data_IF_603461330388
#
_entry.id   IF_603461330388
#
_cell.length_a   1.000
_cell.length_b   1.000
_cell.length_c   1.000
_cell.angle_alpha   90.00
_cell.angle_beta   90.00
_cell.angle_gamma   90.00
#
_symmetry.space_group_name_H-M   'P 1'
#
loop_
_entity.id
_entity.type
_entity.pdbx_description
1 polymer ?
#
# COMPACT_ATOMS: atom_id res chain seq x y z
N UNK A 1 -34.64 72.00 -41.61
CA UNK A 1 -33.82 71.49 -42.65
C UNK A 1 -33.78 69.84 -42.52
N UNK A 2 -34.20 69.09 -43.34
CA UNK A 2 -33.57 67.44 -43.43
C UNK A 2 -33.64 66.50 -42.28
N UNK A 3 -34.90 65.86 -41.99
CA UNK A 3 -35.28 64.81 -42.94
C UNK A 3 -34.62 63.49 -43.32
N UNK A 4 -34.95 62.40 -42.44
CA UNK A 4 -34.01 61.10 -43.10
C UNK A 4 -34.15 59.93 -41.73
N UNK A 5 -35.32 59.21 -41.19
CA UNK A 5 -36.39 58.26 -42.13
C UNK A 5 -36.01 56.82 -42.59
N UNK A 6 -36.29 56.24 -42.14
CA UNK A 6 -36.56 54.59 -42.43
C UNK A 6 -34.97 54.13 -42.80
N UNK A 7 -35.15 52.34 -42.07
CA UNK A 7 -36.45 51.33 -42.17
C UNK A 7 -35.79 50.13 -41.94
N UNK A 8 -36.66 49.28 -41.19
CA UNK A 8 -36.37 47.73 -40.61
C UNK A 8 -36.66 47.14 -42.22
N UNK A 9 -35.76 46.17 -41.87
CA UNK A 9 -36.36 44.67 -42.32
C UNK A 9 -35.33 43.31 -41.49
N UNK A 10 -36.17 42.08 -41.28
CA UNK A 10 -36.11 41.01 -40.40
C UNK A 10 -35.54 40.26 -41.72
N UNK A 11 -34.59 39.30 -41.13
CA UNK A 11 -34.29 37.70 -42.56
C UNK A 11 -34.04 36.87 -40.81
N UNK A 12 -34.83 36.06 -41.52
CA UNK A 12 -34.58 34.71 -40.34
C UNK A 12 -34.00 33.59 -41.23
N UNK A 13 -33.47 32.64 -40.22
CA UNK A 13 -33.34 31.52 -41.22
C UNK A 13 -31.98 31.27 -41.56
N UNK A 14 -31.17 29.85 -40.91
CA UNK A 14 -31.24 28.58 -41.10
C UNK A 14 -30.62 27.97 -39.81
N UNK A 15 -30.87 26.62 -39.48
CA UNK A 15 -30.20 25.93 -39.38
C UNK A 15 -29.20 24.75 -39.72
N UNK A 16 -27.88 24.64 -39.42
CA UNK A 16 -27.34 23.21 -40.02
C UNK A 16 -26.49 22.69 -38.47
N UNK A 17 -27.51 21.91 -38.14
CA UNK A 17 -27.11 20.77 -37.38
C UNK A 17 -26.49 19.52 -38.20
N UNK A 18 -24.64 19.75 -38.23
CA UNK A 18 -24.10 18.42 -38.74
C UNK A 18 -24.04 17.24 -37.47
N UNK A 19 -24.63 16.22 -38.02
CA UNK A 19 -24.58 15.02 -37.54
C UNK A 19 -23.44 13.75 -38.03
N UNK A 20 -22.67 13.93 -37.36
CA UNK A 20 -21.50 13.03 -37.59
C UNK A 20 -22.15 11.61 -37.04
N UNK A 21 -22.72 10.65 -38.44
CA UNK A 21 -22.98 9.18 -37.99
C UNK A 21 -21.70 8.37 -38.25
N UNK A 22 -20.87 7.68 -37.22
CA UNK A 22 -20.06 7.02 -37.33
C UNK A 22 -21.03 5.71 -37.04
N UNK A 23 -20.80 4.74 -38.71
CA UNK A 23 -21.58 3.74 -38.73
C UNK A 23 -20.67 2.55 -37.69
N UNK A 24 -21.52 1.78 -36.87
CA UNK A 24 -21.14 0.36 -36.52
C UNK A 24 -21.13 -0.18 -37.53
N UNK A 25 -20.27 -1.05 -37.65
CA UNK A 25 -19.97 -2.15 -38.67
C UNK A 25 -20.29 -3.85 -37.80
N UNK A 26 -21.75 -4.11 -37.85
CA UNK A 26 -21.78 -5.46 -37.81
C UNK A 26 -21.29 -6.37 -38.84
N UNK A 27 -20.16 -7.30 -38.42
CA UNK A 27 -20.24 -8.84 -38.72
C UNK A 27 -20.64 -9.78 -38.17
N UNK A 28 -21.58 -10.37 -38.83
CA UNK A 28 -22.11 -11.77 -38.59
C UNK A 28 -21.15 -12.59 -38.55
N UNK A 29 -20.66 -13.43 -38.05
CA UNK A 29 -20.19 -14.99 -38.15
C UNK A 29 -21.16 -16.40 -36.87
N UNK A 30 -21.77 -17.05 -37.70
CA UNK A 30 -22.65 -18.06 -37.12
C UNK A 30 -22.00 -19.24 -37.41
N UNK A 31 -21.15 -19.42 -36.50
CA UNK A 31 -21.61 -21.42 -36.22
C UNK A 31 -21.03 -22.55 -36.96
N UNK A 32 -20.09 -23.26 -36.30
CA UNK A 32 -20.84 -24.65 -36.66
C UNK A 32 -19.84 -25.41 -35.37
N UNK A 33 -20.95 -25.62 -34.45
CA UNK A 33 -20.76 -26.91 -33.08
C UNK A 33 -19.73 -27.70 -33.63
N UNK A 34 -18.85 -28.34 -33.17
CA UNK A 34 -18.41 -29.78 -32.86
C UNK A 34 -18.36 -30.14 -31.65
N UNK A 35 -19.16 -31.22 -31.55
CA UNK A 35 -19.08 -32.16 -30.39
C UNK A 35 -18.12 -33.00 -30.48
N UNK A 36 -17.58 -32.94 -28.55
CA UNK A 36 -16.59 -33.16 -28.15
C UNK A 36 -16.60 -33.76 -25.92
N UNK A 37 -17.32 -34.88 -25.91
CA UNK A 37 -17.30 -35.54 -24.43
C UNK A 37 -15.91 -35.03 -24.40
N UNK A 38 -15.89 -34.84 -22.64
CA UNK A 38 -14.96 -35.43 -21.66
C UNK A 38 -15.23 -35.07 -20.06
N UNK A 39 -16.09 -36.68 -19.95
CA UNK A 39 -16.23 -36.78 -18.45
C UNK A 39 -15.37 -36.25 -17.70
N UNK A 40 -15.90 -35.59 -16.00
CA UNK A 40 -15.88 -35.75 -14.77
C UNK A 40 -15.36 -36.35 -13.97
N UNK A 41 -14.15 -36.07 -13.70
CA UNK A 41 -13.72 -36.94 -12.20
C UNK A 41 -13.71 -36.14 -11.47
N UNK A 42 -14.42 -36.53 -10.08
CA UNK A 42 -14.72 -35.53 -8.92
C UNK A 42 -14.45 -36.75 -8.03
N UNK A 43 -13.45 -36.59 -6.74
CA UNK A 43 -13.79 -37.85 -6.07
C UNK A 43 -13.66 -36.92 -4.88
N UNK A 44 -14.32 -37.32 -3.31
CA UNK A 44 -14.61 -36.51 -2.50
C UNK A 44 -13.96 -36.74 -1.19
N UNK A 45 -13.63 -35.95 -0.19
CA UNK A 45 -13.08 -35.79 1.28
C UNK A 45 -12.75 -34.41 1.86
N UNK A 46 -13.37 -33.90 2.53
CA UNK A 46 -13.55 -33.97 4.01
C UNK A 46 -14.30 -33.05 4.45
N UNK A 47 -15.22 -33.36 5.30
CA UNK A 47 -16.27 -32.93 5.85
C UNK A 47 -15.93 -31.35 7.07
N UNK A 48 -16.71 -30.49 6.98
CA UNK A 48 -17.00 -29.93 8.17
C UNK A 48 -17.12 -30.75 9.72
N UNK A 49 -16.25 -29.69 10.19
CA UNK A 49 -16.06 -30.05 12.12
C UNK A 49 -15.81 -28.65 12.45
N UNK A 50 -16.66 -27.38 12.91
CA UNK A 50 -16.27 -27.64 14.56
C UNK A 50 -15.49 -25.88 14.82
N UNK A 51 -15.94 -25.37 14.97
CA UNK A 51 -15.20 -24.05 15.87
C UNK A 51 -15.43 -24.54 17.42
N UNK A 52 -14.55 -24.07 17.67
CA UNK A 52 -14.71 -24.47 19.59
C UNK A 52 -14.59 -22.93 20.00
N UNK A 53 -15.33 -22.60 20.79
CA UNK A 53 -15.50 -21.24 21.65
C UNK A 53 -14.77 -21.55 23.06
N UNK A 54 -14.39 -20.52 23.36
CA UNK A 54 -13.54 -20.25 25.05
C UNK A 54 -13.95 -20.89 25.76
N UNK A 55 -12.92 -21.79 26.19
CA UNK A 55 -13.62 -22.07 28.17
C UNK A 55 -12.19 -21.66 28.65
N UNK A 56 -12.52 -21.36 30.11
CA UNK A 56 -11.63 -21.30 30.95
C UNK A 56 -10.78 -22.46 31.94
N UNK A 57 -9.86 -22.44 32.03
CA UNK A 57 -9.43 -23.53 33.38
C UNK A 57 -7.90 -24.58 33.01
N UNK A 58 -6.98 -24.04 33.89
CA UNK A 58 -6.86 -24.11 35.13
C UNK A 58 -5.77 -25.26 35.25
N UNK A 59 -4.26 -24.32 36.24
CA UNK A 59 -3.09 -25.13 36.89
C UNK A 59 -2.44 -26.74 36.13
N UNK A 60 -1.26 -26.83 36.13
CA UNK A 60 -0.04 -27.78 36.26
C UNK A 60 -0.38 -28.79 35.51
N UNK A 61 0.62 -29.35 34.98
CA UNK A 61 1.53 -30.42 34.75
C UNK A 61 2.89 -30.08 33.86
N UNK A 62 4.07 -30.12 34.27
CA UNK A 62 5.13 -30.66 33.78
C UNK A 62 5.51 -30.14 32.83
N UNK A 63 6.73 -29.38 33.21
CA UNK A 63 8.12 -28.76 32.08
C UNK A 63 8.64 -30.17 32.11
N UNK A 64 9.29 -30.42 30.60
CA UNK A 64 10.67 -31.42 30.47
C UNK A 64 11.98 -31.04 30.19
N UNK A 65 12.69 -30.79 30.94
CA UNK A 65 14.30 -30.29 30.84
C UNK A 65 15.08 -30.20 29.75
N UNK A 66 15.76 -29.57 29.55
CA UNK A 66 16.54 -29.31 28.15
C UNK A 66 17.27 -30.65 27.92
N UNK A 67 17.32 -31.45 27.10
CA UNK A 67 18.43 -32.07 26.09
C UNK A 67 19.74 -31.33 25.25
N UNK A 68 21.18 -31.32 25.72
CA UNK A 68 21.74 -30.85 25.05
C UNK A 68 21.94 -31.28 23.91
N UNK A 69 22.70 -30.57 22.39
CA UNK A 69 23.12 -31.06 21.53
C UNK A 69 23.42 -30.26 20.84
N UNK A 70 25.32 -30.70 20.69
CA UNK A 70 25.67 -29.80 19.22
C UNK A 70 26.09 -28.70 19.40
N UNK A 71 27.49 -28.79 19.66
CA UNK A 71 28.52 -27.41 19.14
C UNK A 71 29.02 -28.07 17.75
N UNK A 72 29.12 -27.19 16.88
CA UNK A 72 29.83 -26.98 15.24
C UNK A 72 29.07 -27.61 14.59
N UNK A 73 29.05 -26.11 13.77
CA UNK A 73 27.92 -25.99 12.67
C UNK A 73 27.96 -24.73 11.99
N UNK A 74 29.23 -24.12 11.90
CA UNK A 74 28.64 -22.92 10.97
C UNK A 74 28.96 -22.93 9.35
N UNK A 75 27.73 -22.16 9.17
CA UNK A 75 26.73 -21.90 7.63
C UNK A 75 27.76 -20.89 6.98
N UNK A 76 28.91 -21.32 6.16
CA UNK A 76 29.24 -20.30 5.54
C UNK A 76 28.70 -19.94 4.02
N UNK A 77 28.07 -19.20 3.76
CA UNK A 77 26.87 -18.62 2.61
C UNK A 77 26.64 -17.03 2.47
N UNK A 78 26.02 -16.82 3.72
CA UNK A 78 25.43 -15.50 3.66
C UNK A 78 25.81 -14.04 3.32
N UNK A 79 26.64 -13.56 3.24
CA UNK A 79 27.70 -12.98 3.65
C UNK A 79 28.08 -12.24 2.00
N UNK A 80 28.39 -13.48 0.60
CA UNK A 80 28.51 -12.94 -0.33
C UNK A 80 27.00 -12.45 -1.26
N UNK A 81 25.85 -13.14 -0.98
CA UNK A 81 25.13 -12.57 -1.84
C UNK A 81 24.49 -11.23 -1.78
N UNK A 82 24.63 -10.76 -0.95
CA UNK A 82 24.06 -9.41 -0.23
C UNK A 82 25.30 -8.93 -0.99
N UNK A 83 26.28 -8.98 -0.56
CA UNK A 83 27.08 -7.89 -1.32
C UNK A 83 27.67 -7.90 -2.74
N UNK A 84 26.93 -8.93 -3.63
CA UNK A 84 27.20 -8.58 -5.32
C UNK A 84 26.18 -7.61 -5.73
N UNK A 85 24.95 -8.10 -5.26
CA UNK A 85 24.04 -7.24 -5.51
C UNK A 85 23.66 -5.37 -5.11
N UNK A 86 24.79 -5.15 -4.40
CA UNK A 86 24.98 -3.59 -3.73
C UNK A 86 25.94 -3.36 -4.85
N UNK A 87 27.12 -4.13 -4.94
CA UNK A 87 28.39 -3.83 -5.95
C UNK A 87 28.08 -3.84 -7.98
N UNK A 88 27.04 -4.48 -8.30
CA UNK A 88 26.22 -4.21 -9.17
C UNK A 88 25.16 -2.87 -9.75
N UNK A 89 24.90 -2.52 -8.71
CA UNK A 89 23.93 -1.02 -9.10
C UNK A 89 24.81 0.42 -9.74
N UNK A 90 24.46 0.33 -11.03
CA UNK A 90 25.18 1.28 -12.15
C UNK A 90 24.57 2.32 -11.50
N UNK A 91 25.55 3.53 -11.48
CA UNK A 91 24.65 4.66 -11.58
C UNK A 91 24.24 5.57 -12.36
N UNK A 92 24.39 4.92 -13.09
CA UNK A 92 22.93 5.17 -14.29
C UNK A 92 21.39 4.54 -14.09
N UNK A 93 21.67 3.61 -13.40
CA UNK A 93 20.22 3.40 -12.29
C UNK A 93 19.25 5.02 -11.72
N UNK A 94 20.39 5.10 -10.57
CA UNK A 94 20.08 6.61 -9.69
C UNK A 94 19.86 7.82 -10.35
N UNK A 95 20.57 8.22 -11.98
CA UNK A 95 20.21 9.08 -12.91
C UNK A 95 18.68 8.60 -13.66
N UNK A 96 18.36 7.32 -13.66
CA UNK A 96 17.09 7.35 -14.46
C UNK A 96 16.33 7.38 -13.32
N UNK A 97 16.03 7.47 -12.38
CA UNK A 97 15.16 7.27 -11.06
C UNK A 97 14.67 8.38 -10.62
N UNK A 98 16.16 9.60 -10.58
CA UNK A 98 15.54 10.65 -10.20
C UNK A 98 14.65 11.46 -11.09
N UNK A 99 14.54 11.44 -12.54
CA UNK A 99 13.69 12.52 -13.37
C UNK A 99 12.24 11.45 -13.62
N UNK A 100 12.22 10.29 -13.06
CA UNK A 100 10.84 9.57 -12.29
C UNK A 100 10.18 9.92 -11.21
N UNK A 101 11.44 9.90 -10.57
CA UNK A 101 10.74 10.35 -9.28
C UNK A 101 10.09 12.30 -9.29
N UNK A 102 11.12 13.17 -9.72
CA UNK A 102 10.15 14.22 -10.20
C UNK A 102 8.99 14.47 -11.26
N UNK A 103 9.08 13.58 -12.53
CA UNK A 103 8.15 13.46 -13.46
C UNK A 103 6.85 13.17 -12.31
N UNK A 104 7.04 11.98 -11.07
CA UNK A 104 5.65 11.35 -10.59
C UNK A 104 5.30 12.74 -9.42
N UNK A 105 5.95 13.50 -9.56
CA UNK A 105 5.66 14.74 -8.17
C UNK A 105 4.69 15.29 -9.34
N UNK A 106 4.76 15.96 -10.39
CA UNK A 106 4.27 16.84 -11.60
C UNK A 106 3.11 15.71 -11.86
N UNK A 107 3.26 14.64 -12.30
CA UNK A 107 1.77 13.79 -12.53
C UNK A 107 0.88 14.00 -11.76
N UNK A 108 0.96 14.49 -10.43
CA UNK A 108 -0.24 14.48 -9.19
C UNK A 108 -0.90 15.41 -8.89
N UNK A 109 -0.38 16.60 -9.38
CA UNK A 109 -0.67 17.50 -9.11
C UNK A 109 -0.03 18.72 -7.98
N UNK A 110 -0.24 19.89 -7.50
CA UNK A 110 0.03 20.56 -6.46
C UNK A 110 0.39 20.18 -5.47
N UNK A 111 1.18 20.72 -3.92
CA UNK A 111 0.92 19.93 -2.97
C UNK A 111 -0.07 20.17 -2.15
N UNK A 112 -0.78 19.52 -1.26
CA UNK A 112 -1.71 19.33 -0.74
C UNK A 112 -2.01 19.93 0.31
N UNK A 113 -2.51 20.95 1.30
CA UNK A 113 -2.59 21.56 2.54
C UNK A 113 -3.47 20.83 3.24
N UNK A 114 -2.85 19.99 3.57
CA UNK A 114 -3.80 19.26 4.90
C UNK A 114 -4.57 19.74 6.09
N UNK A 115 -4.01 21.50 6.83
CA UNK A 115 -4.64 21.68 7.50
C UNK A 115 -5.83 22.43 6.48
N UNK A 116 -6.38 22.66 5.32
CA UNK A 116 -7.52 23.07 4.81
C UNK A 116 -8.43 22.41 3.55
N UNK A 117 -7.44 21.13 3.60
CA UNK A 117 -8.17 20.14 2.92
C UNK A 117 -8.17 18.84 3.78
N UNK A 118 -9.55 17.95 3.38
CA UNK A 118 -9.64 16.45 3.85
C UNK A 118 -8.84 15.89 3.25
N UNK A 119 -7.89 15.36 4.10
CA UNK A 119 -6.70 14.55 3.89
C UNK A 119 -6.44 13.08 4.10
N UNK A 120 -6.37 12.38 3.47
CA UNK A 120 -6.40 10.97 4.53
C UNK A 120 -4.82 10.06 3.73
N UNK A 121 -4.21 9.44 4.66
CA UNK A 121 -2.96 8.83 4.43
C UNK A 121 -3.47 7.19 4.49
N UNK A 122 -3.84 6.68 2.93
CA UNK A 122 -4.01 5.14 2.72
C UNK A 122 -2.29 4.34 3.40
N UNK A 123 -2.25 3.47 3.83
CA UNK A 123 -1.02 3.04 4.39
C UNK A 123 -1.21 1.43 4.18
N UNK A 124 -0.22 0.89 4.02
CA UNK A 124 0.10 -1.00 3.78
C UNK A 124 0.98 -1.49 3.84
N UNK A 125 1.16 -2.21 4.94
CA UNK A 125 2.09 -3.36 5.70
C UNK A 125 2.32 -4.54 5.02
N UNK A 126 3.13 -5.24 5.47
CA UNK A 126 3.54 -6.32 4.79
C UNK A 126 4.27 -6.08 3.74
N UNK A 127 4.18 -5.62 2.66
CA UNK A 127 4.87 -6.08 1.59
C UNK A 127 5.93 -5.19 1.39
N UNK A 128 6.96 -5.67 0.19
CA UNK A 128 6.07 -6.30 -1.01
C UNK A 128 6.18 -7.23 -1.72
N UNK A 129 4.71 -7.53 -2.33
CA UNK A 129 4.24 -9.00 -2.83
C UNK A 129 3.48 -9.01 -3.80
N UNK A 130 2.93 -10.54 -4.20
CA UNK A 130 1.93 -11.08 -5.64
C UNK A 130 1.65 -9.66 -6.01
N UNK A 131 0.49 -9.37 -4.68
CA UNK A 131 -0.62 -8.16 -5.36
C UNK A 131 -0.20 -6.90 -4.89
N UNK A 132 0.99 -6.49 -4.88
CA UNK A 132 1.71 -5.00 -4.87
C UNK A 132 1.22 -4.05 -5.55
N UNK A 133 1.77 -4.75 -7.19
CA UNK A 133 1.41 -4.16 -8.36
C UNK A 133 0.11 -4.11 -8.79
N UNK A 134 -0.87 -4.79 -8.81
CA UNK A 134 -2.22 -4.54 -8.88
C UNK A 134 -2.70 -3.69 -7.66
N UNK A 135 -2.65 -3.52 -6.96
CA UNK A 135 -2.79 -2.26 -6.35
C UNK A 135 -2.45 -0.97 -6.46
N UNK A 136 -0.95 -1.19 -7.17
CA UNK A 136 -0.18 0.01 -7.88
C UNK A 136 -1.24 1.07 -9.14
N UNK A 137 -1.59 0.26 -9.84
CA UNK A 137 -2.92 0.37 -10.66
C UNK A 137 -4.07 0.97 -10.29
N UNK A 138 -4.34 0.01 -9.25
CA UNK A 138 -5.67 0.88 -8.84
C UNK A 138 -5.17 2.55 -8.08
N UNK A 139 -4.04 2.56 -7.61
CA UNK A 139 -3.67 3.87 -6.97
C UNK A 139 -3.61 4.45 -7.94
N UNK A 140 -2.70 4.50 -8.99
CA UNK A 140 -2.72 5.46 -10.45
C UNK A 140 -3.83 6.02 -10.71
N UNK A 141 -5.08 4.53 -11.23
CA UNK A 141 -6.28 5.09 -11.51
C UNK A 141 -6.89 6.18 -10.93
N UNK A 142 -6.94 6.48 -9.92
CA UNK A 142 -7.21 7.73 -8.48
C UNK A 142 -6.80 8.47 -8.64
N UNK A 143 -5.24 8.68 -9.18
CA UNK A 143 -4.47 9.62 -8.68
C UNK A 143 -3.98 9.58 -7.03
N UNK A 144 -4.25 8.56 -6.62
CA UNK A 144 -3.87 8.56 -5.47
C UNK A 144 -2.39 8.17 -4.97
N UNK A 145 -1.61 9.17 -3.76
CA UNK A 145 -0.18 8.61 -3.23
C UNK A 145 -1.30 7.75 -1.89
N UNK A 146 0.37 6.94 -1.28
CA UNK A 146 -0.25 6.09 -0.29
C UNK A 146 1.26 5.77 0.00
N UNK A 147 0.88 5.18 1.18
CA UNK A 147 2.39 4.52 2.24
C UNK A 147 2.95 3.24 2.43
N UNK A 148 3.68 2.69 1.84
CA UNK A 148 4.18 1.03 2.23
C UNK A 148 5.37 1.50 3.20
N UNK A 149 4.94 0.47 4.41
CA UNK A 149 5.52 0.17 5.47
C UNK A 149 5.92 -1.19 4.75
N UNK A 150 7.45 -1.32 4.65
CA UNK A 150 7.48 -2.84 3.54
C UNK A 150 8.30 -3.97 4.65
N UNK A 151 8.66 -4.93 4.54
CA UNK A 151 9.26 -5.87 5.19
C UNK A 151 10.47 -6.30 4.74
N UNK A 152 11.65 -6.15 5.54
CA UNK A 152 13.32 -6.20 5.00
C UNK A 152 13.48 -7.54 3.76
N UNK A 153 13.06 -8.65 4.04
CA UNK A 153 12.60 -10.17 3.82
C UNK A 153 12.02 -9.96 2.35
N UNK A 154 10.98 -9.03 2.84
CA UNK A 154 10.00 -8.84 1.28
C UNK A 154 10.38 -7.99 -0.15
N UNK A 155 10.98 -7.09 0.55
CA UNK A 155 12.35 -6.35 -0.24
C UNK A 155 13.34 -6.99 -0.58
N UNK A 156 13.98 -7.99 -0.19
CA UNK A 156 14.58 -8.83 -0.73
C UNK A 156 14.53 -9.69 -2.01
N UNK A 157 13.12 -10.10 -1.70
CA UNK A 157 12.18 -11.01 -3.00
C UNK A 157 11.18 -9.99 -4.05
N UNK A 158 11.22 -9.31 -3.59
CA UNK A 158 11.04 -8.44 -4.93
C UNK A 158 11.13 -6.91 -4.95
N UNK A 159 12.27 -6.93 -5.97
CA UNK A 159 13.32 -5.58 -5.67
C UNK A 159 12.52 -4.64 -6.55
N UNK A 160 12.14 -5.41 -8.18
CA UNK A 160 11.59 -4.60 -9.10
C UNK A 160 10.24 -3.99 -8.77
N UNK A 161 9.21 -4.75 -7.70
CA UNK A 161 7.83 -4.08 -7.38
C UNK A 161 8.21 -2.59 -6.18
N UNK A 162 9.16 -2.97 -5.74
CA UNK A 162 9.34 -1.67 -4.71
C UNK A 162 9.93 -0.29 -5.60
N UNK A 163 10.87 -1.03 -6.68
CA UNK A 163 10.91 0.17 -7.75
C UNK A 163 10.33 0.77 -7.93
N UNK A 164 9.41 0.27 -8.75
CA UNK A 164 7.89 0.67 -9.23
C UNK A 164 7.08 1.30 -8.48
N UNK A 165 7.01 0.94 -7.10
CA UNK A 165 6.33 1.63 -5.97
C UNK A 165 6.64 3.25 -5.79
N UNK A 166 8.11 3.57 -5.82
CA UNK A 166 9.16 4.53 -5.03
C UNK A 166 8.88 5.38 -6.90
N UNK A 167 8.85 4.81 -8.31
CA UNK A 167 8.79 5.42 -9.39
C UNK A 167 7.28 5.88 -9.32
N UNK A 168 6.02 5.45 -8.80
CA UNK A 168 4.96 5.73 -8.91
C UNK A 168 4.78 6.88 -7.85
N UNK A 169 5.53 7.10 -6.79
CA UNK A 169 5.66 8.50 -6.40
C UNK A 169 4.94 8.32 -4.87
N UNK A 170 5.13 6.87 -4.42
CA UNK A 170 4.71 6.28 -3.27
C UNK A 170 5.82 6.80 -2.36
N UNK A 171 5.67 6.79 -0.87
CA UNK A 171 6.25 6.84 0.58
C UNK A 171 7.03 5.40 0.43
N UNK A 172 7.94 5.42 0.95
CA UNK A 172 8.54 4.10 1.64
C UNK A 172 8.91 4.30 2.91
N UNK A 173 8.29 3.11 3.92
CA UNK A 173 8.53 2.91 5.01
C UNK A 173 9.05 2.01 5.56
N UNK A 174 10.34 1.81 6.80
CA UNK A 174 10.55 0.61 7.57
C UNK A 174 9.17 -0.07 8.01
N UNK A 175 9.11 -1.52 7.71
CA UNK A 175 8.46 -2.75 9.12
C UNK A 175 9.00 -3.57 9.56
N UNK A 176 10.13 -3.07 9.87
CA UNK A 176 11.62 -4.39 10.13
C UNK A 176 11.66 -5.38 9.13
N UNK A 177 12.41 -6.27 9.76
CA UNK A 177 13.51 -7.01 8.73
C UNK A 177 13.01 -8.50 8.50
N UNK A 178 12.06 -8.83 9.43
CA UNK A 178 11.10 -10.17 9.33
C UNK A 178 9.87 -10.24 10.38
N UNK A 179 8.91 -8.75 10.23
CA UNK A 179 8.01 -8.70 11.07
C UNK A 179 8.29 -9.17 12.86
N UNK A 180 8.86 -9.05 12.83
CA UNK A 180 9.17 -9.25 15.12
C UNK A 180 8.79 -8.79 15.41
N UNK A 181 8.09 -8.97 16.72
CA UNK A 181 7.42 -8.14 17.80
C UNK A 181 8.92 -7.27 18.16
N UNK A 182 9.15 -6.41 18.43
CA UNK A 182 10.05 -5.50 19.00
C UNK A 182 10.16 -5.96 19.98
N UNK A 183 9.16 -5.74 20.75
CA UNK A 183 9.17 -5.47 22.34
C UNK A 183 9.70 -6.90 23.25
N UNK A 184 9.56 -7.90 22.63
CA UNK A 184 10.32 -8.99 22.84
C UNK A 184 11.68 -9.87 22.70
N UNK A 185 12.52 -8.52 21.78
CA UNK A 185 13.77 -8.83 21.37
C UNK A 185 14.55 -7.66 22.13
N UNK A 186 15.88 -8.28 22.48
CA UNK A 186 17.15 -7.55 23.11
C UNK A 186 17.17 -5.87 22.20
N UNK A 187 17.59 -5.01 22.61
CA UNK A 187 18.08 -3.85 21.67
C UNK A 187 18.84 -3.98 20.66
N UNK A 188 20.25 -5.01 20.37
CA UNK A 188 20.54 -5.68 19.95
C UNK A 188 20.16 -5.88 18.22
N UNK A 189 18.91 -7.17 18.61
CA UNK A 189 18.41 -7.38 17.43
C UNK A 189 16.74 -6.37 17.42
N UNK A 190 16.82 -5.26 17.71
CA UNK A 190 15.70 -4.16 17.27
C UNK A 190 16.51 -3.00 16.51
N UNK A 191 18.03 -3.18 16.98
CA UNK A 191 18.68 -2.18 16.04
C UNK A 191 18.75 -2.89 14.41
N UNK A 192 19.48 -4.44 14.75
CA UNK A 192 19.77 -5.13 13.25
C UNK A 192 18.42 -5.42 12.67
N UNK A 193 17.14 -5.15 13.03
CA UNK A 193 15.74 -5.63 12.46
C UNK A 193 15.95 -3.87 11.50
N UNK A 194 15.65 -2.98 12.11
CA UNK A 194 15.97 -1.68 11.62
C UNK A 194 16.97 -1.45 10.60
N UNK A 195 18.38 -1.74 10.72
CA UNK A 195 19.43 -1.52 9.64
C UNK A 195 19.12 -2.63 8.56
N UNK A 196 19.29 -4.07 8.58
CA UNK A 196 18.60 -4.81 7.56
C UNK A 196 17.59 -4.28 6.36
N UNK A 197 16.45 -3.84 7.28
CA UNK A 197 15.91 -3.30 6.50
C UNK A 197 16.00 -1.74 5.39
N UNK A 198 16.98 -1.28 6.42
CA UNK A 198 17.03 0.10 5.69
C UNK A 198 18.05 -0.15 4.68
N UNK A 199 18.69 -1.22 4.41
CA UNK A 199 20.20 -1.55 3.48
C UNK A 199 19.08 -2.30 2.78
N UNK A 200 18.26 -3.19 2.50
CA UNK A 200 17.42 -3.60 1.36
C UNK A 200 16.81 -2.68 0.33
N UNK A 201 15.79 -1.42 1.39
CA UNK A 201 15.40 -0.47 0.56
C UNK A 201 16.11 0.20 0.17
N UNK A 202 17.61 0.63 0.38
CA UNK A 202 18.47 1.60 0.01
C UNK A 202 18.93 0.99 -1.21
N UNK A 203 19.57 -0.20 -0.69
CA UNK A 203 19.85 -1.19 -2.12
C UNK A 203 19.37 -0.97 -3.17
N UNK A 204 17.97 -1.14 -3.16
CA UNK A 204 16.90 -0.98 -4.57
C UNK A 204 16.49 0.14 -5.19
N UNK A 205 16.23 0.91 -4.15
CA UNK A 205 15.51 2.36 -4.53
C UNK A 205 16.43 3.48 -4.17
N UNK A 206 17.83 3.30 -3.58
CA UNK A 206 18.71 4.56 -3.70
C UNK A 206 18.45 5.10 -1.93
N UNK A 207 17.28 5.23 -1.59
CA UNK A 207 16.46 6.10 -0.34
C UNK A 207 16.14 5.59 1.40
N UNK A 208 16.35 6.06 1.60
CA UNK A 208 16.35 5.62 3.38
C UNK A 208 15.23 5.62 3.81
N UNK A 209 14.08 5.09 4.53
CA UNK A 209 12.89 5.14 5.14
C UNK A 209 13.24 6.28 5.84
N UNK A 210 12.72 7.13 5.99
CA UNK A 210 12.23 8.04 7.27
C UNK A 210 11.73 8.09 7.98
N UNK A 211 10.39 6.60 8.01
CA UNK A 211 9.70 6.78 8.84
C UNK A 211 9.59 5.15 9.16
N UNK A 212 9.33 4.61 10.41
CA UNK A 212 9.11 3.17 10.59
C UNK A 212 7.82 2.36 11.21
N UNK A 213 7.34 1.49 10.80
CA UNK A 213 6.18 0.87 11.89
C UNK A 213 6.54 -0.24 12.72
N UNK A 214 6.27 -0.16 13.47
CA UNK A 214 6.77 -1.68 14.73
C UNK A 214 5.53 -2.95 14.10
N UNK A 215 6.34 -3.58 13.87
CA UNK A 215 4.71 -4.94 13.77
C UNK A 215 3.95 -4.98 14.96
N UNK A 216 2.98 -5.07 15.17
CA UNK A 216 1.49 -5.40 15.58
C UNK A 216 1.33 -4.06 16.69
N UNK A 217 1.87 -3.23 16.23
CA UNK A 217 2.03 -1.79 17.04
C UNK A 217 2.55 -1.92 18.40
N UNK A 218 3.40 -2.85 18.50
CA UNK A 218 4.41 -3.01 19.51
C UNK A 218 5.32 -2.72 19.25
N UNK A 219 5.05 -1.85 20.50
CA UNK A 219 6.66 -0.69 21.02
C UNK A 219 6.19 -0.33 22.48
N UNK A 220 7.33 -0.42 23.01
CA UNK A 220 7.72 0.21 24.05
C UNK A 220 9.09 1.37 24.60
N UNK A 221 9.36 1.94 25.57
CA UNK A 221 10.69 2.39 26.00
C UNK A 221 11.94 1.99 24.97
N UNK A 222 11.99 0.96 25.46
CA UNK A 222 13.77 0.00 24.70
C UNK A 222 13.49 0.16 23.68
N UNK A 223 12.66 -0.38 22.67
CA UNK A 223 12.43 0.03 21.29
C UNK A 223 12.51 1.72 20.79
N UNK A 224 11.56 2.29 21.72
CA UNK A 224 11.72 3.79 20.90
C UNK A 224 13.49 4.06 21.43
N UNK A 225 14.42 3.80 22.26
CA UNK A 225 15.18 4.17 22.21
C UNK A 225 16.61 3.99 21.14
N UNK A 226 16.21 2.77 20.44
CA UNK A 226 16.97 2.34 19.36
C UNK A 226 16.69 3.14 18.10
N UNK A 227 16.27 4.34 17.90
CA UNK A 227 16.00 5.00 16.72
C UNK A 227 15.39 6.34 17.12
N UNK A 228 16.14 7.19 16.44
CA UNK A 228 15.51 8.50 15.96
C UNK A 228 14.64 8.85 14.96
N UNK A 229 14.47 7.51 14.31
CA UNK A 229 12.87 7.72 13.22
C UNK A 229 11.66 7.65 13.78
N UNK A 230 10.64 8.62 13.56
CA UNK A 230 9.48 8.36 14.14
C UNK A 230 8.67 7.00 13.54
N UNK A 231 8.20 6.58 14.02
CA UNK A 231 7.24 5.31 14.33
C UNK A 231 5.62 5.87 14.20
N UNK A 232 5.39 5.03 13.03
CA UNK A 232 3.75 5.47 12.91
C UNK A 232 2.82 4.85 12.67
N UNK A 233 1.85 4.44 13.69
CA UNK A 233 0.65 3.70 13.65
C UNK A 233 -0.38 4.25 12.61
N UNK A 234 -1.51 4.08 13.36
CA UNK A 234 -2.77 4.46 12.78
C UNK A 234 -3.59 4.74 13.46
N UNK A 235 -4.88 5.35 12.83
CA UNK A 235 -6.44 6.11 13.70
C UNK A 235 -7.13 4.90 12.97
N UNK A 236 -7.30 4.25 11.92
CA UNK A 236 -8.32 3.53 11.67
C UNK A 236 -7.14 2.26 11.22
N UNK A 237 -7.93 0.68 11.88
CA UNK A 237 -7.56 -0.57 11.76
C UNK A 237 -9.10 -1.07 11.02
N UNK A 238 -8.61 -1.34 9.65
CA UNK A 238 -9.58 -2.01 8.55
C UNK A 238 -10.09 -3.10 9.03
N UNK A 239 -9.21 -4.09 9.77
CA UNK A 239 -8.81 -5.15 9.79
C UNK A 239 -9.27 -6.50 8.94
N UNK A 240 -8.71 -6.22 7.49
CA UNK A 240 -8.36 -6.82 6.70
C UNK A 240 -8.10 -8.19 6.84
N UNK A 241 -6.56 -8.02 7.45
CA UNK A 241 -5.39 -9.20 8.10
C UNK A 241 -6.54 -10.42 8.99
N UNK A 242 -7.97 -9.76 9.38
CA UNK A 242 -8.84 -10.40 10.27
C UNK A 242 -9.68 -11.04 9.27
N UNK A 243 -10.38 -9.71 8.65
CA UNK A 243 -11.81 -10.69 7.98
C UNK A 243 -11.67 -11.18 6.59
N UNK A 244 -10.51 -10.90 5.87
CA UNK A 244 -10.32 -11.43 4.81
C UNK A 244 -11.35 -11.14 3.67
N UNK A 245 -11.91 -9.96 2.96
CA UNK A 245 -13.32 -10.24 3.12
C UNK A 245 -13.20 -8.34 2.59
N UNK A 246 -13.23 -8.30 0.90
CA UNK A 246 -13.33 -7.23 0.53
C UNK A 246 -14.37 -5.92 0.79
N UNK A 247 -15.84 -6.64 0.98
CA UNK A 247 -17.09 -5.87 1.55
C UNK A 247 -16.70 -5.23 2.90
N UNK A 248 -16.20 -6.13 3.87
CA UNK A 248 -16.27 -5.90 5.14
C UNK A 248 -14.89 -4.66 4.91
N UNK A 249 -14.37 -5.03 4.57
CA UNK A 249 -12.85 -4.05 4.43
C UNK A 249 -12.99 -2.67 4.11
N UNK A 250 -13.90 -2.70 2.89
CA UNK A 250 -14.51 -1.39 2.70
C UNK A 250 -15.61 -0.61 3.58
N UNK A 251 -16.58 -1.80 4.47
CA UNK A 251 -17.35 -0.95 5.24
C UNK A 251 -16.90 -0.40 6.55
N UNK A 252 -15.28 -1.07 6.84
CA UNK A 252 -14.97 -0.93 7.30
C UNK A 252 -13.91 0.94 7.84
N UNK A 253 -13.39 0.50 6.69
CA UNK A 253 -12.60 2.13 5.88
C UNK A 253 -13.56 2.85 5.85
N UNK A 254 -14.98 3.08 5.06
CA UNK A 254 -15.51 3.99 4.73
C UNK A 254 -16.21 4.42 6.07
N UNK A 255 -16.45 3.57 7.01
CA UNK A 255 -17.15 4.15 8.41
C UNK A 255 -16.27 4.84 8.93
N UNK A 256 -14.75 4.28 9.02
CA UNK A 256 -13.94 5.02 10.10
C UNK A 256 -13.35 6.15 9.68
N UNK A 257 -12.60 6.45 8.28
CA UNK A 257 -12.38 7.51 8.25
C UNK A 257 -12.90 8.85 8.20
N UNK A 258 -11.86 9.78 8.76
CA UNK A 258 -11.81 11.10 9.09
C UNK A 258 -10.87 11.97 8.51
N UNK A 259 -11.13 13.21 8.24
CA UNK A 259 -10.16 14.02 7.77
C UNK A 259 -8.73 13.99 8.83
N UNK A 260 -7.59 13.97 8.50
CA UNK A 260 -6.49 13.50 9.38
C UNK A 260 -5.89 11.77 9.44
N UNK A 261 -6.84 10.81 9.01
CA UNK A 261 -7.28 9.57 9.10
C UNK A 261 -5.66 9.04 8.27
N UNK A 262 -4.80 8.22 9.35
CA UNK A 262 -4.00 7.60 8.76
C UNK A 262 -4.97 5.99 8.99
N UNK A 263 -4.76 5.08 7.78
CA UNK A 263 -5.59 4.17 7.68
C UNK A 263 -4.78 2.73 7.34
N UNK A 264 -4.74 1.88 8.26
CA UNK A 264 -3.96 0.40 8.02
C UNK A 264 -4.89 -0.55 6.89
N UNK A 265 -3.77 -1.03 6.30
CA UNK A 265 -4.54 -2.23 5.28
C UNK A 265 -3.17 -2.96 5.35
N UNK A 266 -3.31 -4.05 4.63
CA UNK A 266 -2.11 -4.90 4.42
C UNK A 266 -2.19 -5.28 2.73
N UNK A 267 -0.93 -5.14 1.72
CA UNK A 267 -0.96 -5.30 0.33
C UNK A 267 -0.41 -7.01 0.04
N UNK A 268 -0.52 -7.48 1.25
CA UNK A 268 -0.27 -9.27 0.84
C UNK A 268 -1.57 -10.13 0.79
N UNK A 269 -2.43 -9.16 0.22
CA UNK A 269 -4.11 -9.77 0.45
C UNK A 269 -4.80 -9.29 -0.81
N UNK A 270 -5.61 -10.29 -1.55
CA UNK A 270 -5.94 -9.96 -2.43
C UNK A 270 -7.28 -9.20 -2.37
N UNK A 271 -8.15 -9.77 -0.96
CA UNK A 271 -9.32 -9.27 -0.95
C UNK A 271 -9.35 -7.46 -0.44
N UNK A 272 -7.83 -7.06 0.17
CA UNK A 272 -7.72 -6.03 0.07
C UNK A 272 -7.00 -5.17 -1.13
N UNK A 273 -6.89 -5.42 -2.19
CA UNK A 273 -6.74 -5.04 -3.42
C UNK A 273 -8.22 -4.72 -3.51
N UNK A 274 -8.82 -6.02 -3.97
CA UNK A 274 -10.19 -5.98 -4.44
C UNK A 274 -11.09 -4.63 -3.79
N UNK A 275 -10.81 -4.36 -2.66
CA UNK A 275 -11.65 -3.20 -1.84
C UNK A 275 -11.26 -1.70 -2.45
N UNK A 276 -10.19 -1.44 -3.10
CA UNK A 276 -9.27 -0.59 -3.19
C UNK A 276 -10.36 0.21 -4.17
N UNK A 277 -11.03 0.47 -4.99
CA UNK A 277 -11.56 0.71 -6.41
C UNK A 277 -12.68 1.21 -5.73
N UNK A 278 -13.69 0.48 -4.83
CA UNK A 278 -14.65 1.11 -4.18
C UNK A 278 -13.99 2.12 -3.04
N UNK A 279 -13.22 2.24 -2.40
CA UNK A 279 -12.31 2.77 -1.24
C UNK A 279 -12.29 4.18 -2.11
N UNK A 280 -10.99 4.26 -3.10
CA UNK A 280 -10.90 4.86 -3.76
C UNK A 280 -12.02 6.16 -4.06
N UNK A 281 -12.89 5.53 -4.79
CA UNK A 281 -13.79 6.41 -5.57
C UNK A 281 -14.87 7.04 -4.64
N UNK A 282 -15.23 6.63 -3.24
CA UNK A 282 -16.03 6.69 -2.18
C UNK A 282 -15.19 7.63 -1.37
N UNK A 283 -14.20 7.65 -1.64
CA UNK A 283 -13.08 8.67 -0.78
C UNK A 283 -13.09 9.97 -1.59
N UNK A 284 -12.81 9.93 -2.47
CA UNK A 284 -12.60 10.87 -3.97
C UNK A 284 -13.94 11.80 -4.01
N UNK A 285 -15.09 11.15 -3.89
CA UNK A 285 -16.38 11.67 -3.96
C UNK A 285 -17.20 12.31 -2.79
N UNK A 286 -16.42 11.82 -1.60
CA UNK A 286 -16.45 12.60 -0.36
C UNK A 286 -15.54 14.00 -0.35
N UNK A 287 -14.64 14.34 -1.04
CA UNK A 287 -14.02 15.35 -1.56
C UNK A 287 -12.57 15.25 -0.44
N UNK A 288 -11.98 13.77 -0.24
CA UNK A 288 -10.50 13.45 0.32
C UNK A 288 -9.92 13.54 -0.88
N UNK A 289 -8.31 14.17 -0.44
CA UNK A 289 -7.38 13.84 -0.98
C UNK A 289 -5.96 12.83 -0.24
N UNK A 290 -5.75 12.18 -1.28
CA UNK A 290 -4.87 10.92 -0.87
C UNK A 290 -3.53 11.40 -1.09
N UNK A 291 -3.12 11.35 0.48
CA UNK A 291 -1.77 11.78 0.59
C UNK A 291 -0.59 10.91 1.05
N UNK A 292 1.10 10.91 1.12
CA UNK A 292 1.90 9.95 2.27
C UNK A 292 1.28 10.64 3.14
N UNK A 293 2.19 9.85 4.54
CA UNK A 293 2.12 10.16 5.53
C UNK A 293 3.03 11.05 5.58
N UNK A 294 4.23 11.58 5.33
CA UNK A 294 4.96 12.79 5.56
C UNK A 294 3.84 14.11 4.75
N UNK A 295 3.50 13.93 3.60
CA UNK A 295 2.30 14.82 3.33
C UNK A 295 1.37 15.11 4.33
N UNK A 296 1.17 14.19 4.92
CA UNK A 296 -0.39 14.53 6.35
C UNK A 296 -0.02 15.12 6.96
N UNK A 297 1.64 15.37 7.23
CA UNK A 297 2.26 16.07 8.32
C UNK A 297 2.91 17.32 7.66
N UNK A 298 2.22 18.16 6.62
CA UNK A 298 3.30 19.10 5.39
C UNK A 298 4.72 19.09 5.28
N UNK A 299 4.96 17.57 4.57
CA UNK A 299 6.05 17.35 3.99
C UNK A 299 7.16 16.58 4.90
N UNK A 300 6.85 16.84 6.17
CA UNK A 300 7.96 16.31 7.12
C UNK A 300 7.62 14.67 8.12
N UNK A 301 8.17 13.87 8.08
CA UNK A 301 7.72 12.70 8.95
C UNK A 301 7.32 13.73 10.29
N UNK A 302 6.41 12.59 10.84
CA UNK A 302 5.49 13.24 11.76
C UNK A 302 6.69 13.08 13.78
N UNK A 303 6.44 13.89 14.45
CA UNK A 303 7.37 13.77 15.48
C UNK A 303 7.29 12.69 16.60
N UNK A 304 6.12 12.46 16.62
CA UNK A 304 5.69 10.97 17.51
C UNK A 304 4.60 10.10 16.86
N UNK A 305 4.59 8.55 17.61
CA UNK A 305 3.85 7.83 17.25
C UNK A 305 2.35 7.71 17.76
N UNK A 306 1.45 7.48 16.73
CA UNK A 306 -0.06 7.78 16.58
C UNK A 306 -0.55 6.26 16.48
N UNK A 307 -1.17 6.57 18.30
CA UNK A 307 -1.79 5.34 18.14
C UNK A 307 -3.54 5.88 18.95
N UNK A 308 -4.65 6.35 18.41
CA UNK A 308 -5.50 6.94 18.14
C UNK A 308 -5.51 8.27 18.08
N UNK A 309 -7.16 8.88 17.69
CA UNK A 309 -7.14 10.38 17.19
C UNK A 309 -6.71 11.50 18.16
N UNK A 310 -5.86 11.74 19.25
CA UNK A 310 -5.79 12.73 19.78
C UNK A 310 -4.43 13.04 20.25
N UNK A 311 -3.89 13.59 19.26
CA UNK A 311 -2.62 14.54 19.10
C UNK A 311 -2.66 15.01 18.04
N UNK A 312 -3.23 15.53 17.35
CA UNK A 312 -2.86 17.60 16.86
C UNK A 312 -2.39 18.12 17.74
N UNK A 313 -0.96 18.39 17.52
CA UNK A 313 -0.50 19.74 17.77
C UNK A 313 1.61 19.26 17.79
#
# INVERSE_FOLDING_TARGET
MNIGAGSRRRAAARLLATAVLTTAACVTGQLTAGSGTVQAAVRPGFTDAGVPRASQAGKDAGVPRASQAGKDGGVPGASRVGADLAATWPKASQALLEPLIAGAQDAWGRPVDCRRAKCVALTFDDGPGLYTDALLRHLKAHRARATFFVVGQNVAAYPAVLRRTVAAGHEIGGHTWSHADLTRLPAAAVRSEFARTDHAIKAVTGLVPRIIRPPYGALNGSVRMQTTRPMVMWSVDTLDWLHRDSAKVTKKALKSVRPGSIVLFHDIHPTTVQAMPRILTTLSARGYSFVTVSQLFGGKPPRLVYSGASSML
#
